data_IF_673138264290
#
_entry.id   IF_673138264290
#
_cell.length_a   1.000
_cell.length_b   1.000
_cell.length_c   1.000
_cell.angle_alpha   90.00
_cell.angle_beta   90.00
_cell.angle_gamma   90.00
#
_symmetry.space_group_name_H-M   'P 1'
#
loop_
_entity.id
_entity.type
_entity.pdbx_description
1 polymer ?
#
# COMPACT_ATOMS: atom_id res chain seq x y z
N UNK A 1 -5.76 -3.71 -2.29
CA UNK A 1 -5.28 -4.25 -1.00
C UNK A 1 -5.35 -3.18 0.34
N UNK A 2 -4.76 -2.09 0.20
CA UNK A 2 -5.00 -1.33 1.64
C UNK A 2 -5.82 -0.50 1.83
N UNK A 3 -6.70 -0.41 0.63
CA UNK A 3 -8.02 0.83 0.84
C UNK A 3 -9.01 -0.51 1.39
N UNK A 4 -9.66 -1.54 1.32
CA UNK A 4 -10.05 -2.55 1.45
C UNK A 4 -9.93 -3.19 2.80
N UNK A 5 -8.68 -3.50 3.01
CA UNK A 5 -8.39 -3.39 4.39
C UNK A 5 -8.70 -2.67 5.94
N UNK A 6 -8.06 -1.45 4.83
CA UNK A 6 -8.55 -0.08 6.37
C UNK A 6 -9.88 0.06 6.02
N UNK A 7 -11.21 0.12 5.26
CA UNK A 7 -12.08 0.31 5.25
C UNK A 7 -13.11 -0.68 6.09
N UNK A 8 -12.53 -1.92 5.75
CA UNK A 8 -13.04 -3.25 6.76
C UNK A 8 -12.82 -3.34 8.03
N UNK A 9 -11.96 -2.64 8.55
CA UNK A 9 -10.90 -2.27 9.56
C UNK A 9 -10.37 -4.06 10.06
N UNK A 10 -10.23 -4.15 9.04
CA UNK A 10 -9.31 -5.68 9.75
C UNK A 10 -8.04 -5.01 10.79
N UNK A 11 -7.44 -4.49 10.53
CA UNK A 11 -6.28 -3.92 11.08
C UNK A 11 -5.52 -2.50 11.04
N UNK A 12 -4.56 -2.12 11.61
CA UNK A 12 -3.70 -0.83 11.18
C UNK A 12 -3.03 -1.12 10.36
N UNK A 13 -2.67 0.00 9.43
CA UNK A 13 -1.70 0.37 8.46
C UNK A 13 -0.58 1.06 9.00
N UNK A 14 1.18 0.68 8.66
CA UNK A 14 1.72 0.74 9.29
C UNK A 14 2.85 1.16 8.40
N UNK A 15 3.40 1.92 8.41
CA UNK A 15 4.49 2.77 7.03
C UNK A 15 4.53 3.76 6.62
N UNK A 16 4.75 3.80 5.18
CA UNK A 16 4.58 4.90 4.28
C UNK A 16 3.03 4.73 3.74
N UNK A 17 2.70 6.28 3.06
CA UNK A 17 1.78 6.36 2.40
C UNK A 17 1.28 5.36 1.00
N UNK A 18 0.68 4.66 0.93
CA UNK A 18 0.59 4.08 -0.46
C UNK A 18 0.19 4.53 -1.68
N UNK A 19 0.61 4.33 -2.56
CA UNK A 19 0.51 4.94 -4.00
C UNK A 19 -0.87 4.91 -4.48
N UNK A 20 -0.79 6.48 -5.38
CA UNK A 20 -2.35 6.41 -5.61
C UNK A 20 -2.62 5.63 -7.00
N UNK A 21 -2.08 4.68 -7.10
CA UNK A 21 -2.52 3.58 -8.59
C UNK A 21 -3.26 2.58 -8.09
N UNK A 22 -4.64 3.25 -8.63
CA UNK A 22 -5.95 2.05 -8.39
C UNK A 22 -6.32 1.28 -9.24
N UNK A 23 -5.68 1.74 -11.15
CA UNK A 23 -6.44 0.79 -11.74
C UNK A 23 -5.55 -0.47 -12.08
N UNK A 24 -6.09 -1.17 -13.00
CA UNK A 24 -5.87 -2.56 -13.53
C UNK A 24 -5.11 -2.22 -14.28
N UNK A 25 -4.09 -2.87 -14.88
CA UNK A 25 -3.31 -2.48 -16.34
C UNK A 25 -3.25 -3.96 -16.92
N UNK A 26 -3.67 -3.82 -18.23
CA UNK A 26 -3.31 -4.92 -19.43
C UNK A 26 -2.07 -4.30 -20.24
N UNK A 27 -1.45 -5.85 -19.96
CA UNK A 27 -0.11 -5.82 -20.42
C UNK A 27 0.07 -6.32 -22.21
N UNK A 28 0.53 -4.99 -23.09
CA UNK A 28 0.40 -5.42 -24.63
C UNK A 28 1.99 -5.36 -25.00
N UNK A 29 2.55 -7.09 -25.76
CA UNK A 29 3.70 -6.54 -25.98
C UNK A 29 4.05 -6.01 -27.63
N UNK A 30 5.03 -5.15 -27.26
CA UNK A 30 5.12 -4.19 -28.73
C UNK A 30 5.85 -5.25 -30.00
N UNK A 31 5.89 -4.30 -31.10
CA UNK A 31 6.82 -5.16 -32.22
C UNK A 31 8.20 -5.92 -32.02
N UNK A 32 9.07 -5.20 -30.85
CA UNK A 32 10.06 -5.55 -30.52
C UNK A 32 9.24 -5.85 -28.78
N UNK A 33 10.10 -7.63 -29.07
CA UNK A 33 9.14 -8.10 -27.44
C UNK A 33 9.93 -8.01 -26.58
N UNK A 34 11.02 -7.52 -26.60
CA UNK A 34 11.70 -6.89 -25.27
C UNK A 34 10.95 -5.43 -24.46
N UNK A 35 9.86 -5.30 -25.36
CA UNK A 35 9.02 -4.08 -24.97
C UNK A 35 7.75 -4.18 -24.35
N UNK A 36 7.43 -3.88 -23.59
CA UNK A 36 6.11 -4.42 -22.61
C UNK A 36 4.96 -3.02 -22.50
N UNK A 37 4.29 -2.29 -23.06
CA UNK A 37 3.24 -1.41 -22.49
C UNK A 37 2.11 -1.36 -21.80
N UNK A 38 2.12 -0.97 -20.67
CA UNK A 38 0.95 -1.49 -19.69
C UNK A 38 -0.32 -0.42 -19.93
N UNK A 39 -1.99 -0.74 -20.62
CA UNK A 39 -2.44 0.15 -20.75
C UNK A 39 -3.63 -0.29 -19.65
N UNK A 40 -4.32 1.07 -19.08
CA UNK A 40 -5.34 0.89 -17.71
C UNK A 40 -6.93 0.74 -18.84
N UNK A 41 -6.99 -0.45 -17.97
CA UNK A 41 -8.46 -0.85 -18.68
C UNK A 41 -9.30 -0.85 -17.20
N UNK A 42 -9.24 -1.01 -16.22
CA UNK A 42 -10.19 -1.30 -14.90
C UNK A 42 -10.04 -0.10 -14.04
N UNK A 43 -11.14 1.06 -13.65
CA UNK A 43 -11.01 1.81 -12.89
C UNK A 43 -11.45 1.18 -11.45
N UNK A 44 -11.03 1.53 -10.09
CA UNK A 44 -11.60 1.20 -9.13
C UNK A 44 -12.31 1.94 -8.41
N UNK A 45 -14.08 1.94 -8.04
CA UNK A 45 -14.43 3.07 -7.29
C UNK A 45 -14.68 2.18 -5.92
N UNK A 46 -14.43 3.34 -4.70
CA UNK A 46 -14.77 2.96 -3.38
C UNK A 46 -16.30 3.28 -3.21
N UNK A 47 -16.65 2.47 -2.63
CA UNK A 47 -18.37 1.98 -2.39
C UNK A 47 -18.96 3.19 -1.47
N UNK A 48 -17.71 3.45 -0.54
CA UNK A 48 -18.59 4.17 0.28
C UNK A 48 -18.72 5.63 -0.20
N UNK A 49 -17.22 6.22 -0.89
CA UNK A 49 -17.20 7.82 -1.42
C UNK A 49 -17.87 7.68 -2.84
N UNK A 50 -18.10 6.32 -3.15
CA UNK A 50 -18.75 6.55 -4.99
C UNK A 50 -17.92 7.02 -5.96
N UNK A 51 -17.13 7.41 -5.56
CA UNK A 51 -15.70 7.70 -6.50
C UNK A 51 -14.55 7.16 -6.70
N UNK A 52 -13.94 6.95 -8.05
CA UNK A 52 -12.76 6.57 -8.42
C UNK A 52 -11.62 7.01 -7.54
N UNK A 53 -10.60 5.63 -7.14
CA UNK A 53 -9.52 5.68 -6.20
C UNK A 53 -8.36 6.14 -6.82
N UNK A 54 -8.32 6.03 -7.95
CA UNK A 54 -7.31 6.36 -8.60
C UNK A 54 -6.50 8.07 -8.65
N UNK A 55 -5.52 8.04 -8.39
CA UNK A 55 -4.91 9.47 -7.85
C UNK A 55 -4.99 9.80 -6.51
N UNK A 56 -5.64 8.88 -5.43
CA UNK A 56 -5.70 8.91 -3.89
C UNK A 56 -4.25 8.04 -3.52
N UNK A 57 -3.73 8.66 -2.45
CA UNK A 57 -3.00 7.71 -1.80
C UNK A 57 -3.91 7.53 -0.31
N UNK A 58 -3.34 6.40 0.37
CA UNK A 58 -4.08 5.94 1.28
C UNK A 58 -2.93 6.16 2.22
N UNK A 59 -3.04 6.77 3.96
CA UNK A 59 -2.76 7.38 4.87
C UNK A 59 -2.48 6.36 5.48
N UNK A 60 -1.25 5.44 6.34
CA UNK A 60 -1.45 5.00 6.75
C UNK A 60 -1.95 5.54 7.91
N UNK A 61 -2.25 4.13 9.28
CA UNK A 61 -2.56 4.60 10.76
C UNK A 61 -1.30 4.82 11.50
N UNK A 62 -0.03 4.62 11.30
CA UNK A 62 1.26 4.71 11.91
C UNK A 62 2.20 5.16 10.61
N UNK A 63 2.72 6.43 10.20
CA UNK A 63 3.07 7.02 9.62
C UNK A 63 4.78 7.08 10.25
N UNK A 64 5.69 6.11 9.19
CA UNK A 64 6.98 5.24 9.77
C UNK A 64 7.66 5.28 8.22
N UNK A 65 9.15 5.74 8.34
CA UNK A 65 9.70 5.70 7.06
C UNK A 65 10.92 4.93 7.39
N UNK A 66 11.35 3.77 6.64
CA UNK A 66 12.84 3.49 6.41
C UNK A 66 13.66 4.24 5.87
N UNK A 67 14.82 4.73 6.51
CA UNK A 67 16.31 5.48 6.43
C UNK A 67 16.46 4.66 5.26
N UNK A 68 17.95 5.26 4.37
CA UNK A 68 18.67 4.52 4.12
C UNK A 68 19.63 3.81 5.02
N UNK A 69 20.07 4.63 5.71
CA UNK A 69 21.06 4.54 6.79
C UNK A 69 20.64 3.11 7.63
N UNK A 70 19.21 3.02 8.28
CA UNK A 70 18.88 1.99 8.91
C UNK A 70 18.68 1.12 7.65
N UNK A 71 18.23 0.81 7.01
CA UNK A 71 18.08 0.20 5.53
C UNK A 71 19.78 -0.64 5.30
N UNK A 72 20.64 -0.13 5.23
CA UNK A 72 22.00 -0.92 5.16
C UNK A 72 22.55 -1.33 6.23
N UNK A 73 22.24 -1.10 7.76
CA UNK A 73 22.05 -2.06 8.58
C UNK A 73 21.55 -2.97 8.66
N UNK A 74 20.64 -3.52 7.69
CA UNK A 74 19.25 -4.48 7.93
C UNK A 74 18.44 -4.36 8.82
N UNK A 75 17.96 -2.77 9.38
CA UNK A 75 17.44 -2.44 10.09
C UNK A 75 15.80 -1.83 9.80
N UNK A 76 14.78 -2.71 9.83
CA UNK A 76 13.68 -2.16 9.29
C UNK A 76 12.59 -1.31 10.51
N UNK A 77 12.73 -0.30 10.53
CA UNK A 77 11.75 0.47 11.24
C UNK A 77 10.09 0.21 11.08
N UNK A 78 9.61 -0.47 9.82
CA UNK A 78 8.30 -0.19 9.62
C UNK A 78 7.59 -1.21 10.09
N UNK A 79 9.06 -2.41 10.08
CA UNK A 79 8.49 -3.93 10.50
C UNK A 79 8.25 -3.74 12.10
N UNK A 80 9.61 -3.53 12.99
CA UNK A 80 9.92 -2.84 14.25
C UNK A 80 8.37 -2.09 15.08
N UNK A 81 7.77 -1.38 14.14
CA UNK A 81 6.81 -0.80 14.58
C UNK A 81 5.46 -1.78 14.23
N UNK A 82 5.48 -2.48 13.72
CA UNK A 82 4.24 -3.17 13.32
C UNK A 82 4.31 -4.05 14.43
N UNK A 83 5.60 -4.92 14.62
CA UNK A 83 5.73 -5.84 15.51
C UNK A 83 5.23 -5.63 17.06
N UNK A 84 5.64 -4.22 17.40
CA UNK A 84 5.64 -3.63 18.58
C UNK A 84 3.74 -3.13 18.85
N UNK A 85 3.48 -2.59 17.82
CA UNK A 85 2.01 -2.30 17.67
C UNK A 85 0.86 -3.93 17.90
N UNK A 86 1.34 -4.52 17.50
CA UNK A 86 1.33 -5.70 17.96
C UNK A 86 1.18 -6.38 18.76
N UNK A 87 2.32 -6.39 19.74
CA UNK A 87 2.42 -6.72 20.87
C UNK A 87 1.62 -6.13 21.90
N UNK A 88 1.24 -4.62 21.66
CA UNK A 88 0.42 -4.45 22.53
C UNK A 88 -1.12 -4.84 22.79
N UNK A 89 -1.62 -5.13 21.22
CA UNK A 89 -3.10 -5.96 21.43
C UNK A 89 -2.93 -7.08 22.22
N UNK A 90 -1.86 -7.78 22.47
CA UNK A 90 -1.04 -9.51 22.86
C UNK A 90 -1.33 -8.93 24.49
N UNK A 91 -1.10 -7.67 24.90
CA UNK A 91 -0.51 -7.89 25.93
C UNK A 91 -2.17 -7.19 27.11
N UNK A 92 -2.87 -6.51 26.15
CA UNK A 92 -4.54 -6.27 26.80
C UNK A 92 -5.43 -7.23 26.53
N UNK A 93 -5.26 -8.85 26.58
CA UNK A 93 -6.14 -9.37 26.71
C UNK A 93 -5.71 -10.72 28.13
#
# INVERSE_FOLDING_TARGET
FPYAYKTLGIGKLIGAPVPGTMTAVWWENQIDPSIVFGIPQVGVTAVKEGRYLENMQIEPDILIYNDPASVLRGEDKQLEAAVAEMLKTIEKK
#
